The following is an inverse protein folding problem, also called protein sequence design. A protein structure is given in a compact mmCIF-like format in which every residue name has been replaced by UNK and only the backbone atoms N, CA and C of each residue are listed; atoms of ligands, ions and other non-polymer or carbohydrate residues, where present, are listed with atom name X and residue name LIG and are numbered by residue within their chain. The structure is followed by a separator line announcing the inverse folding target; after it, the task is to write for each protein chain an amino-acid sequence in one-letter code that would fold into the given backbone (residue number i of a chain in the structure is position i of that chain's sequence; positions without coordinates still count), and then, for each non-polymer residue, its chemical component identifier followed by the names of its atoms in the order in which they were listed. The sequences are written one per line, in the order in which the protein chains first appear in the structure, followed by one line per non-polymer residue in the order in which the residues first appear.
data_IF_858876280621
#
_entry.id   IF_858876280621
#
_cell.length_a   1.000
_cell.length_b   1.000
_cell.length_c   1.000
_cell.angle_alpha   90.00
_cell.angle_beta   90.00
_cell.angle_gamma   90.00
#
_symmetry.space_group_name_H-M   'P 1'
#
loop_
_entity.id
_entity.type
_entity.pdbx_description
1 polymer ?
#
# COMPACT_ATOMS: atom_id res chain seq x y z
N UNK A 1 11.11 -10.86 21.56
CA UNK A 1 10.13 -10.71 20.64
C UNK A 1 10.74 -11.76 19.61
N UNK A 2 8.72 -12.18 20.16
CA UNK A 2 8.94 -13.55 18.93
C UNK A 2 9.16 -13.13 17.25
N UNK A 3 9.89 -14.19 16.80
CA UNK A 3 10.33 -13.89 15.68
C UNK A 3 9.34 -13.18 14.56
N UNK A 4 8.63 -12.44 13.63
CA UNK A 4 7.83 -12.29 13.10
C UNK A 4 7.70 -13.34 11.42
N UNK A 5 7.22 -14.74 11.57
CA UNK A 5 7.18 -15.10 10.54
C UNK A 5 6.09 -15.28 9.28
N UNK A 6 6.10 -15.87 8.43
CA UNK A 6 4.70 -16.03 7.67
C UNK A 6 3.92 -16.97 8.52
N UNK A 7 3.85 -17.57 9.49
CA UNK A 7 2.82 -18.38 10.77
C UNK A 7 2.29 -16.97 11.35
N UNK A 8 3.17 -16.18 12.26
CA UNK A 8 2.58 -15.01 12.51
C UNK A 8 1.76 -14.08 11.33
N UNK A 9 2.35 -13.88 10.37
CA UNK A 9 1.97 -13.11 9.36
C UNK A 9 0.39 -13.20 9.35
N UNK A 10 0.39 -14.70 8.47
CA UNK A 10 -1.33 -15.37 8.60
C UNK A 10 -2.01 -15.56 9.45
N UNK A 11 -1.81 -15.27 10.54
CA UNK A 11 -2.58 -15.39 11.92
C UNK A 11 -3.52 -14.10 11.92
N UNK A 12 -2.52 -12.97 11.56
CA UNK A 12 -3.04 -11.63 11.96
C UNK A 12 -3.57 -11.34 10.49
N UNK A 13 -3.44 -11.79 9.36
CA UNK A 13 -5.05 -11.62 8.38
C UNK A 13 -5.78 -12.36 8.47
N UNK A 14 -6.02 -13.72 9.42
CA UNK A 14 -6.99 -14.32 9.63
C UNK A 14 -7.81 -13.47 10.92
N UNK A 15 -7.04 -13.20 11.51
CA UNK A 15 -7.70 -11.99 12.77
C UNK A 15 -8.58 -10.95 12.60
N UNK A 16 -8.01 -10.31 11.04
CA UNK A 16 -8.59 -9.55 10.21
C UNK A 16 -9.73 -9.60 8.96
N UNK A 17 -9.99 -10.97 9.21
CA UNK A 17 -10.55 -11.74 8.18
C UNK A 17 -12.02 -10.72 7.79
N UNK A 18 -12.91 -10.56 9.11
CA UNK A 18 -13.98 -10.29 8.55
C UNK A 18 -13.85 -8.73 8.19
N UNK A 19 -12.93 -7.79 8.26
CA UNK A 19 -12.78 -6.88 7.72
C UNK A 19 -12.20 -6.34 6.28
N UNK A 20 -12.08 -7.86 5.90
CA UNK A 20 -11.49 -7.85 4.36
C UNK A 20 -12.65 -7.88 3.31
N UNK A 21 -12.40 -7.81 2.39
CA UNK A 21 -13.86 -7.77 1.27
C UNK A 21 -13.81 -9.11 0.88
N UNK A 22 -14.84 -9.82 0.80
CA UNK A 22 -15.08 -11.19 0.22
C UNK A 22 -14.46 -11.32 -1.11
N UNK A 23 -13.55 -12.81 -1.23
CA UNK A 23 -13.46 -13.42 -2.76
C UNK A 23 -14.03 -14.41 -3.03
N UNK A 24 -14.36 -14.53 -4.35
CA UNK A 24 -15.09 -15.75 -5.17
C UNK A 24 -13.90 -16.65 -5.31
N UNK A 25 -13.50 -17.73 -4.56
CA UNK A 25 -12.42 -18.57 -5.12
C UNK A 25 -12.92 -19.54 -5.95
N UNK A 26 -12.53 -19.37 -7.63
CA UNK A 26 -12.60 -20.67 -8.46
C UNK A 26 -12.55 -22.04 -8.15
N UNK A 27 -13.45 -22.64 -8.55
CA UNK A 27 -13.86 -24.00 -8.22
C UNK A 27 -12.49 -24.90 -8.62
N UNK A 28 -11.79 -24.57 -9.93
CA UNK A 28 -10.70 -25.66 -10.09
C UNK A 28 -9.91 -24.11 -10.68
N UNK A 29 -8.52 -24.44 -9.90
CA UNK A 29 -7.04 -24.07 -10.59
C UNK A 29 -6.31 -24.77 -12.07
N UNK A 30 -5.80 -23.68 -12.74
CA UNK A 30 -4.89 -24.61 -13.74
C UNK A 30 -3.71 -24.22 -13.14
N UNK A 31 -2.62 -25.27 -13.19
CA UNK A 31 -1.37 -24.81 -13.81
C UNK A 31 -0.66 -24.57 -14.69
N UNK A 32 -0.05 -23.15 -14.90
CA UNK A 32 1.13 -22.95 -15.61
C UNK A 32 2.28 -22.60 -15.36
N UNK A 33 3.27 -23.20 -16.44
CA UNK A 33 4.59 -22.99 -16.35
C UNK A 33 5.02 -21.55 -16.25
N UNK A 34 4.61 -20.26 -16.68
CA UNK A 34 5.23 -19.32 -16.81
C UNK A 34 3.44 -18.38 -17.59
N UNK A 35 3.79 -17.06 -17.92
CA UNK A 35 2.52 -15.84 -18.02
C UNK A 35 2.46 -16.50 -19.11
N UNK A 36 3.73 -16.41 -20.45
CA UNK A 36 3.56 -17.00 -21.74
C UNK A 36 2.34 -18.36 -22.34
N UNK A 37 2.37 -18.81 -21.41
CA UNK A 37 1.68 -20.08 -21.42
C UNK A 37 -0.01 -19.88 -21.75
N UNK A 38 -0.15 -19.19 -20.54
CA UNK A 38 -1.91 -18.44 -20.53
C UNK A 38 -1.58 -17.24 -21.06
N UNK A 39 -1.39 -16.60 -21.79
CA UNK A 39 -0.91 -14.99 -22.26
C UNK A 39 -2.29 -15.06 -23.38
N UNK A 40 -2.27 -16.03 -24.54
CA UNK A 40 -3.66 -15.82 -25.20
C UNK A 40 -4.80 -15.86 -24.66
N UNK A 41 -5.31 -15.83 -23.08
CA UNK A 41 -6.47 -16.15 -22.60
C UNK A 41 -6.55 -14.87 -21.85
N UNK A 42 -6.13 -13.73 -22.46
CA UNK A 42 -5.91 -12.72 -21.52
C UNK A 42 -5.47 -11.39 -21.90
N UNK A 43 -6.29 -10.01 -22.54
CA UNK A 43 -5.60 -8.91 -22.85
C UNK A 43 -4.42 -8.07 -22.08
N UNK A 44 -4.98 -7.86 -21.02
CA UNK A 44 -4.49 -7.41 -19.74
C UNK A 44 -3.80 -7.94 -18.88
N UNK A 45 -2.48 -7.68 -18.17
CA UNK A 45 -1.56 -8.45 -16.83
C UNK A 45 -1.62 -7.41 -15.65
N UNK A 46 -2.44 -7.24 -14.76
CA UNK A 46 -2.35 -6.65 -13.75
C UNK A 46 -1.36 -7.41 -12.86
N UNK A 47 0.00 -6.85 -12.63
CA UNK A 47 0.97 -7.73 -11.90
C UNK A 47 1.22 -6.69 -10.93
N UNK A 48 1.37 -7.61 -9.12
CA UNK A 48 2.22 -7.10 -8.35
C UNK A 48 3.56 -5.99 -8.19
N UNK A 49 3.98 -5.30 -7.60
CA UNK A 49 5.06 -4.54 -7.87
C UNK A 49 6.42 -6.05 -6.90
N UNK A 50 5.67 -6.17 -5.43
CA UNK A 50 6.71 -6.64 -4.17
C UNK A 50 6.26 -7.88 -4.41
N UNK A 51 7.12 -9.05 -4.87
CA UNK A 51 7.97 -10.65 -5.07
C UNK A 51 7.16 -10.61 -6.12
N UNK A 52 6.93 -9.96 -7.46
CA UNK A 52 6.55 -10.32 -9.01
C UNK A 52 7.56 -9.48 -9.61
N UNK A 53 8.18 -7.95 -9.46
CA UNK A 53 8.86 -7.14 -10.18
C UNK A 53 10.61 -7.08 -9.29
N UNK A 54 10.04 -7.06 -8.25
CA UNK A 54 11.50 -6.98 -7.15
C UNK A 54 10.54 -7.13 -5.86
N UNK A 55 11.91 -7.22 -4.97
CA UNK A 55 11.89 -7.55 -3.45
C UNK A 55 12.80 -6.67 -3.13
N UNK A 56 12.51 -5.90 -2.37
CA UNK A 56 13.17 -4.97 -1.80
C UNK A 56 13.40 -3.70 -2.79
N UNK A 57 14.87 -3.68 -3.03
CA UNK A 57 15.21 -2.66 -4.02
C UNK A 57 16.42 -3.22 -4.99
N UNK A 58 15.56 -4.93 -5.26
CA UNK A 58 16.47 -5.73 -6.19
C UNK A 58 15.51 -5.82 -6.84
N UNK A 59 15.63 -6.34 -8.22
CA UNK A 59 14.70 -6.84 -9.33
C UNK A 59 14.41 -8.32 -9.31
N UNK A 60 13.45 -8.74 -9.66
CA UNK A 60 13.86 -10.18 -9.88
C UNK A 60 14.48 -11.08 -11.29
N UNK A 61 14.73 -11.84 -11.03
CA UNK A 61 15.11 -12.56 -12.44
C UNK A 61 14.63 -13.27 -13.17
N UNK A 62 14.00 -12.12 -14.43
CA UNK A 62 13.58 -12.73 -15.48
C UNK A 62 11.78 -11.80 -15.23
N UNK A 63 11.67 -11.33 -14.50
CA UNK A 63 10.81 -10.33 -14.39
C UNK A 63 10.20 -9.47 -15.81
N UNK A 64 11.53 -8.28 -15.57
CA UNK A 64 11.37 -7.32 -17.29
C UNK A 64 11.46 -7.85 -18.52
N UNK A 65 11.89 -9.16 -18.76
CA UNK A 65 11.83 -9.82 -20.02
C UNK A 65 11.07 -10.82 -20.09
N UNK A 66 10.03 -10.88 -19.19
CA UNK A 66 8.44 -11.49 -18.95
C UNK A 66 7.35 -10.15 -19.68
N UNK A 67 7.89 -9.15 -18.46
CA UNK A 67 7.00 -7.81 -19.09
C UNK A 67 7.11 -7.68 -20.69
N UNK A 68 8.49 -7.45 -21.02
CA UNK A 68 8.62 -7.35 -22.58
C UNK A 68 7.99 -7.86 -23.13
N UNK A 69 8.13 -9.76 -23.15
CA UNK A 69 7.73 -10.42 -23.90
C UNK A 69 6.17 -10.20 -24.21
N UNK A 70 5.25 -10.10 -23.13
CA UNK A 70 4.10 -9.77 -23.04
C UNK A 70 3.58 -8.46 -23.95
N UNK A 71 4.50 -7.80 -23.77
CA UNK A 71 4.36 -6.38 -24.28
C UNK A 71 4.59 -6.46 -25.60
N UNK A 72 5.13 -7.51 -26.37
CA UNK A 72 6.00 -7.40 -27.42
C UNK A 72 4.43 -8.48 -27.98
N UNK A 73 3.96 -9.38 -27.45
CA UNK A 73 2.67 -9.99 -28.11
C UNK A 73 1.07 -9.52 -27.96
N UNK A 74 1.77 -7.78 -27.19
CA UNK A 74 0.25 -6.20 -27.48
C UNK A 74 -0.45 -6.69 -26.64
N UNK A 75 -0.24 -7.60 -25.41
CA UNK A 75 -0.94 -7.22 -23.66
C UNK A 75 -0.58 -6.29 -22.97
N UNK A 76 -1.62 -5.59 -22.57
CA UNK A 76 -1.51 -4.50 -21.37
C UNK A 76 -0.77 -4.98 -20.59
N UNK A 77 0.19 -4.17 -19.69
CA UNK A 77 0.68 -4.02 -17.96
C UNK A 77 0.29 -3.48 -17.39
N UNK A 78 0.19 -4.15 -16.39
CA UNK A 78 -0.21 -2.45 -15.17
C UNK A 78 0.48 -3.20 -13.94
N UNK A 79 0.81 -2.38 -12.93
CA UNK A 79 1.20 -2.79 -12.18
C UNK A 79 0.45 -2.04 -11.09
N UNK A 80 -0.22 -3.29 -10.09
CA UNK A 80 -1.26 -2.50 -9.29
C UNK A 80 -0.32 -3.25 -7.98
N UNK A 81 -0.28 -1.80 -7.23
CA UNK A 81 0.79 -1.77 -5.67
C UNK A 81 0.09 -1.26 -4.91
N UNK A 82 0.24 -2.08 -3.03
CA UNK A 82 0.10 -0.91 -2.15
C UNK A 82 1.20 -0.44 -1.60
N UNK A 83 2.51 0.05 -2.69
CA UNK A 83 3.11 0.78 -2.28
C UNK A 83 2.85 2.47 -2.19
N UNK A 84 2.67 3.20 -0.62
CA UNK A 84 1.97 4.60 -0.72
C UNK A 84 3.24 5.09 -0.27
N UNK A 85 4.32 4.95 0.01
CA UNK A 85 5.84 5.72 0.51
C UNK A 85 5.29 7.17 -0.72
N UNK A 86 5.72 6.76 -1.83
CA UNK A 86 6.10 7.61 -2.80
C UNK A 86 5.55 7.21 -4.34
N UNK A 87 5.31 8.66 -4.40
CA UNK A 87 4.36 9.11 -6.10
C UNK A 87 4.83 7.81 -6.91
N UNK A 88 4.01 8.00 -7.93
CA UNK A 88 4.44 6.94 -8.76
C UNK A 88 5.24 7.37 -10.20
N UNK A 89 5.65 8.85 -9.89
CA UNK A 89 7.03 9.03 -10.65
C UNK A 89 7.94 8.61 -9.84
N UNK A 90 8.60 8.04 -8.49
CA UNK A 90 9.21 7.80 -8.42
C UNK A 90 9.58 5.81 -8.65
N UNK A 91 7.94 5.18 -8.55
CA UNK A 91 7.61 3.76 -8.71
C UNK A 91 8.43 3.57 -9.81
N UNK A 92 7.56 4.77 -10.73
CA UNK A 92 8.16 4.70 -12.29
C UNK A 92 9.67 4.27 -12.49
N UNK A 93 10.41 5.31 -12.33
CA UNK A 93 11.45 5.30 -11.76
C UNK A 93 12.44 3.93 -11.16
N UNK A 94 12.09 3.14 -10.46
CA UNK A 94 12.38 2.66 -10.18
C UNK A 94 12.16 1.13 -10.88
N UNK A 95 11.03 0.98 -11.42
CA UNK A 95 11.08 0.17 -12.73
C UNK A 95 11.44 0.45 -13.76
N UNK A 96 11.78 1.09 -14.16
CA UNK A 96 12.47 1.58 -14.91
C UNK A 96 14.22 1.13 -15.47
N UNK A 97 14.46 1.31 -13.57
CA UNK A 97 16.06 0.73 -13.63
C UNK A 97 15.93 -0.55 -13.58
N UNK A 98 15.13 -1.36 -13.24
CA UNK A 98 15.03 -2.36 -13.20
C UNK A 98 14.70 -3.47 -14.69
N UNK A 99 14.51 -2.56 -15.89
CA UNK A 99 14.52 -2.65 -17.37
C UNK A 99 12.94 -2.91 -17.61
N UNK A 100 12.35 -2.45 -16.65
CA UNK A 100 10.61 -2.99 -16.84
C UNK A 100 10.19 -2.08 -17.57
N UNK A 101 9.75 -2.39 -18.96
CA UNK A 101 9.03 -1.56 -20.03
C UNK A 101 7.78 -0.60 -19.30
N UNK A 102 7.58 -0.07 -18.64
CA UNK A 102 6.28 0.92 -18.10
C UNK A 102 6.33 2.11 -18.15
N UNK A 103 5.61 2.89 -18.56
CA UNK A 103 4.79 4.10 -18.65
C UNK A 103 4.10 4.62 -16.87
N UNK A 104 3.92 5.69 -17.13
CA UNK A 104 3.28 6.31 -15.68
C UNK A 104 2.09 5.89 -15.64
N UNK A 105 1.22 5.79 -16.64
CA UNK A 105 0.02 5.25 -17.09
C UNK A 105 0.16 3.73 -16.40
N UNK A 106 0.90 2.90 -16.90
CA UNK A 106 0.75 1.62 -16.18
C UNK A 106 0.94 1.55 -14.54
N UNK A 107 1.06 2.59 -13.66
CA UNK A 107 1.06 2.09 -12.94
C UNK A 107 -0.38 2.53 -11.47
N UNK A 108 -0.91 1.97 -11.11
CA UNK A 108 -1.71 1.64 -10.62
C UNK A 108 -1.43 1.70 -8.72
N UNK A 109 -1.68 2.72 -7.93
CA UNK A 109 -0.96 2.75 -6.71
C UNK A 109 -2.02 2.84 -5.76
N UNK A 110 -1.84 2.26 -4.22
CA UNK A 110 -3.10 2.27 -3.02
C UNK A 110 -2.45 4.00 -3.14
N UNK A 111 -1.50 4.62 -2.93
CA UNK A 111 -1.20 6.06 -2.90
C UNK A 111 -2.24 7.10 -3.96
N UNK A 112 -2.61 6.82 -5.01
CA UNK A 112 -3.48 7.49 -5.81
C UNK A 112 -4.54 7.11 -5.51
N UNK A 113 -5.15 6.12 -5.44
CA UNK A 113 -6.91 5.46 -4.30
C UNK A 113 -6.76 6.58 -3.69
N UNK A 114 -5.90 6.42 -2.67
CA UNK A 114 -5.69 7.58 -1.31
C UNK A 114 -6.68 8.89 -1.76
N UNK A 115 -5.20 9.63 -2.75
CA UNK A 115 -5.45 10.76 -2.80
C UNK A 115 -6.76 11.35 -3.46
N UNK A 116 -7.03 10.22 -4.35
CA UNK A 116 -8.65 10.59 -4.84
C UNK A 116 -9.50 10.32 -3.94
N UNK A 117 -9.62 9.93 -2.67
CA UNK A 117 -10.37 10.06 -1.65
C UNK A 117 -10.31 10.93 -0.50
N UNK A 118 -9.05 11.43 -0.25
CA UNK A 118 -9.13 12.63 1.20
C UNK A 118 -9.78 13.03 1.08
N UNK A 119 -10.96 13.37 2.34
CA UNK A 119 -11.99 14.12 2.56
C UNK A 119 -11.20 15.62 2.80
N UNK A 120 -12.13 16.59 2.33
CA UNK A 120 -11.65 18.24 3.09
C UNK A 120 -11.42 18.16 4.45
N UNK A 121 -10.96 19.07 5.11
CA UNK A 121 -10.66 19.48 6.32
C UNK A 121 -11.28 20.48 6.43
N UNK A 122 -11.79 20.67 7.79
CA UNK A 122 -12.33 21.89 8.03
C UNK A 122 -11.36 23.22 8.39
N UNK A 123 -12.03 24.62 8.29
CA UNK A 123 -10.46 25.58 8.06
C UNK A 123 -9.33 25.46 9.28
N UNK A 124 -8.57 25.61 8.78
CA UNK A 124 -6.94 25.39 9.56
C UNK A 124 -6.87 24.41 9.63
N UNK A 125 -7.40 22.98 9.68
CA UNK A 125 -7.54 21.64 10.27
C UNK A 125 -6.04 20.97 8.87
N UNK A 126 -5.54 20.06 9.72
CA UNK A 126 -4.36 19.40 8.87
C UNK A 126 -4.19 18.06 9.08
N UNK A 127 -4.13 16.90 7.77
CA UNK A 127 -4.10 16.04 8.27
C UNK A 127 -2.30 14.99 8.72
N UNK A 128 -2.46 14.58 10.49
CA UNK A 128 -1.23 13.87 10.78
C UNK A 128 -0.65 13.02 9.66
N UNK A 129 0.42 12.82 9.30
CA UNK A 129 0.61 11.72 8.36
C UNK A 129 2.36 11.05 9.03
N UNK A 130 1.90 9.68 8.91
CA UNK A 130 2.78 8.13 9.23
C UNK A 130 3.61 8.23 7.68
N UNK A 131 4.92 8.67 8.15
CA UNK A 131 5.49 8.77 6.59
C UNK A 131 7.34 8.54 6.98
N UNK A 132 7.69 8.80 5.95
CA UNK A 132 9.42 8.94 5.50
C UNK A 132 9.71 10.46 5.54
N UNK A 133 10.84 10.92 5.81
CA UNK A 133 10.98 12.42 5.19
C UNK A 133 11.31 12.22 3.56
N UNK A 134 11.26 11.40 2.79
CA UNK A 134 11.13 11.34 1.10
C UNK A 134 10.18 11.09 0.73
N UNK A 135 8.97 10.95 1.40
CA UNK A 135 7.95 10.46 1.07
C UNK A 135 7.13 11.18 0.32
N UNK A 136 7.49 12.78 -0.35
CA UNK A 136 6.90 13.94 -1.04
C UNK A 136 5.46 14.21 -0.71
N UNK A 137 5.03 14.00 0.96
CA UNK A 137 3.91 14.22 1.19
C UNK A 137 3.09 15.43 0.56
N UNK A 138 3.59 16.22 -0.21
CA UNK A 138 3.53 17.65 -0.27
C UNK A 138 2.44 17.18 -1.91
N UNK A 139 2.97 15.99 -2.38
CA UNK A 139 2.15 15.96 -3.99
C UNK A 139 0.86 15.19 -3.75
N UNK A 140 -0.18 14.87 -2.94
CA UNK A 140 -1.30 14.92 -2.28
C UNK A 140 -2.11 16.08 -2.57
N UNK A 141 -1.27 17.73 -2.19
CA UNK A 141 -2.71 18.70 -2.72
C UNK A 141 -3.18 18.87 -1.52
N UNK A 142 -2.90 18.78 -0.20
CA UNK A 142 -3.47 18.91 1.34
C UNK A 142 -2.34 19.44 2.11
N UNK A 143 -3.15 20.16 3.31
CA UNK A 143 -2.60 20.71 4.16
C UNK A 143 -2.19 19.23 4.93
N UNK A 144 -1.43 19.39 5.06
CA UNK A 144 -0.42 18.23 6.46
C UNK A 144 0.90 18.84 6.87
N UNK A 145 1.01 17.93 8.10
CA UNK A 145 2.15 17.89 8.62
C UNK A 145 2.63 16.11 9.16
N UNK A 146 3.98 16.15 9.21
CA UNK A 146 4.41 14.66 9.74
C UNK A 146 3.74 14.27 11.05
N UNK A 147 4.01 13.08 11.26
CA UNK A 147 3.88 13.01 12.89
C UNK A 147 5.78 12.54 13.15
N UNK A 148 5.91 13.19 14.57
CA UNK A 148 6.69 13.05 14.63
C UNK A 148 7.08 12.96 16.31
N UNK A 149 8.13 13.17 17.42
CA UNK A 149 8.12 13.16 18.26
C UNK A 149 7.66 13.91 19.17
N UNK A 150 6.35 15.06 18.93
CA UNK A 150 5.81 16.13 19.33
C UNK A 150 4.52 15.51 19.42
N UNK A 151 3.77 15.53 20.67
CA UNK A 151 2.08 15.43 20.93
C UNK A 151 1.86 16.62 20.69
N UNK A 152 1.97 17.40 20.31
CA UNK A 152 1.38 18.92 19.85
C UNK A 152 0.86 18.52 18.94
N UNK A 153 1.46 17.98 18.03
CA UNK A 153 1.37 17.68 16.19
C UNK A 153 0.14 16.94 16.47
N UNK A 154 0.20 15.37 17.08
CA UNK A 154 -1.10 14.65 17.61
C UNK A 154 -2.72 15.03 17.68
N UNK A 155 -2.24 15.96 18.67
CA UNK A 155 -3.36 16.48 19.38
C UNK A 155 -3.82 17.49 18.77
N UNK A 156 -3.06 18.32 17.33
CA UNK A 156 -3.95 19.03 16.64
C UNK A 156 -4.37 18.93 15.50
N UNK A 157 -3.88 17.61 14.94
CA UNK A 157 -4.15 17.03 13.95
C UNK A 157 -5.61 16.76 13.47
N UNK A 158 -6.09 17.35 12.43
CA UNK A 158 -7.76 16.85 12.37
C UNK A 158 -7.94 15.35 11.71
N UNK A 159 -7.18 14.54 11.57
CA UNK A 159 -6.88 13.15 11.19
C UNK A 159 -5.79 12.67 10.87
N UNK A 160 -5.86 11.47 10.86
CA UNK A 160 -4.21 10.67 10.58
C UNK A 160 -4.46 9.99 8.85
N UNK A 161 -3.44 9.84 8.14
CA UNK A 161 -2.96 9.19 7.14
C UNK A 161 -1.14 8.36 7.36
N UNK A 162 -1.79 7.13 7.27
CA UNK A 162 -0.60 6.22 7.10
C UNK A 162 -0.21 5.82 5.97
N UNK A 163 0.95 6.57 5.22
CA UNK A 163 1.62 5.93 3.94
C UNK A 163 2.54 4.89 4.65
N UNK A 164 3.38 5.09 5.07
CA UNK A 164 4.94 4.43 5.72
C UNK A 164 5.02 4.14 7.07
N UNK A 165 5.89 2.48 7.40
CA UNK A 165 6.00 2.76 8.29
C UNK A 165 7.98 2.56 8.50
N UNK A 166 9.22 2.60 7.53
CA UNK A 166 10.42 2.91 7.62
C UNK A 166 10.77 3.57 8.84
N UNK A 167 10.28 4.85 8.28
CA UNK A 167 11.10 5.43 9.83
C UNK A 167 10.14 5.80 10.92
N UNK A 168 8.77 4.84 11.52
CA UNK A 168 8.15 5.06 12.32
C UNK A 168 8.98 4.37 13.65
N UNK A 169 8.26 4.76 14.81
CA UNK A 169 8.68 4.30 16.06
C UNK A 169 8.17 3.60 17.16
N UNK A 170 8.29 3.16 18.20
CA UNK A 170 7.20 2.80 19.22
C UNK A 170 6.59 4.44 20.08
N UNK A 171 7.44 5.07 19.85
CA UNK A 171 7.18 6.13 20.91
C UNK A 171 6.29 7.02 19.99
N UNK A 172 6.65 7.04 18.69
CA UNK A 172 5.16 7.77 17.80
C UNK A 172 4.09 7.19 17.56
N UNK A 173 3.91 6.07 17.96
CA UNK A 173 2.85 4.78 18.17
C UNK A 173 2.32 4.98 19.36
N UNK A 174 2.83 5.47 20.23
CA UNK A 174 2.33 5.60 21.76
C UNK A 174 1.61 6.88 21.54
N UNK A 175 2.49 7.71 21.03
CA UNK A 175 1.85 9.10 20.96
C UNK A 175 0.44 9.04 20.23
N UNK A 176 0.49 8.30 18.55
CA UNK A 176 -0.71 7.99 18.21
C UNK A 176 -2.28 7.78 18.69
N UNK A 177 -1.60 6.57 19.85
CA UNK A 177 -2.76 5.76 20.34
C UNK A 177 -3.25 7.03 21.80
N UNK A 178 -2.18 7.79 22.48
CA UNK A 178 -2.56 8.24 23.39
C UNK A 178 -3.67 9.63 22.85
N UNK A 179 -3.44 10.06 21.97
CA UNK A 179 -3.90 11.41 21.22
C UNK A 179 -5.14 11.03 20.69
N UNK A 180 -5.51 9.69 20.03
CA UNK A 180 -7.00 8.91 19.56
C UNK A 180 -7.58 8.47 20.92
N UNK A 181 -6.89 8.35 21.79
CA UNK A 181 -8.08 7.85 23.00
C UNK A 181 -8.51 9.27 23.65
N UNK A 182 -7.75 10.12 23.50
CA UNK A 182 -8.82 11.73 23.93
C UNK A 182 -9.31 12.09 23.17
N UNK A 183 -9.57 11.60 21.82
CA UNK A 183 -10.27 12.39 21.14
C UNK A 183 -10.13 11.13 19.48
N UNK A 184 -11.79 10.71 19.09
CA UNK A 184 -11.36 9.83 18.29
C UNK A 184 -11.49 10.73 16.57
N UNK A 185 -10.59 10.62 16.03
CA UNK A 185 -10.23 11.04 14.59
C UNK A 185 -10.29 9.98 13.49
N UNK A 186 -10.32 10.46 12.17
CA UNK A 186 -10.70 9.27 11.39
C UNK A 186 -9.35 9.37 11.00
N UNK A 187 -9.17 7.86 10.72
CA UNK A 187 -7.52 7.32 9.62
C UNK A 187 -8.00 6.87 8.21
N UNK A 188 -6.89 7.24 7.76
CA UNK A 188 -6.64 6.84 5.88
C UNK A 188 -5.57 5.81 6.11
N UNK A 189 -5.60 4.94 5.79
CA UNK A 189 -4.49 3.84 5.52
C UNK A 189 -4.37 3.93 4.06
N UNK A 190 -3.35 4.09 3.49
CA UNK A 190 -2.79 4.26 2.23
C UNK A 190 -1.72 2.79 1.89
N UNK A 191 -1.44 1.82 2.66
CA UNK A 191 -0.75 0.77 2.48
C UNK A 191 -1.27 -0.17 3.49
N UNK A 192 -2.58 -1.16 3.03
CA UNK A 192 -3.31 -1.37 3.58
C UNK A 192 -2.66 -3.37 4.04
N UNK A 193 -1.25 -3.52 3.66
CA UNK A 193 -0.46 -4.43 4.23
C UNK A 193 -0.09 -4.75 5.44
N UNK A 194 -0.20 -5.98 6.23
CA UNK A 194 -0.27 -5.98 7.27
C UNK A 194 1.67 -6.18 7.56
N UNK A 195 2.29 -7.21 6.79
CA UNK A 195 3.49 -7.30 6.67
C UNK A 195 4.06 -6.56 5.67
N UNK A 196 5.51 -6.63 4.73
CA UNK A 196 6.13 -6.80 4.17
C UNK A 196 7.67 -7.55 4.10
N UNK A 197 7.75 -8.39 3.30
CA UNK A 197 9.29 -9.20 3.30
C UNK A 197 10.44 -8.24 3.21
N UNK A 198 11.37 -8.77 3.72
CA UNK A 198 12.20 -7.46 3.87
C UNK A 198 14.02 -8.37 4.49
N UNK A 199 14.24 -9.05 3.28
CA UNK A 199 15.42 -10.11 3.31
C UNK A 199 14.41 -11.19 4.29
N UNK A 200 15.02 -11.18 4.86
CA UNK A 200 14.77 -12.43 6.34
C UNK A 200 13.98 -12.16 6.99
N UNK A 201 13.15 -11.10 7.31
CA UNK A 201 12.29 -10.35 8.10
C UNK A 201 10.71 -9.95 7.84
N UNK A 202 10.06 -9.42 8.26
CA UNK A 202 9.02 -8.91 7.96
C UNK A 202 9.03 -8.06 8.74
N UNK A 203 8.85 -6.91 7.60
CA UNK A 203 8.43 -5.43 8.35
C UNK A 203 6.85 -5.22 8.91
N UNK A 204 6.39 -4.50 9.81
CA UNK A 204 4.85 -4.00 9.96
C UNK A 204 4.77 -3.42 9.02
N UNK A 205 4.17 -3.13 7.81
CA UNK A 205 3.11 -1.81 7.33
C UNK A 205 1.99 -1.42 7.89
N UNK A 206 1.78 -0.26 7.14
CA UNK A 206 0.39 0.46 7.75
C UNK A 206 -0.88 -0.05 8.01
N UNK A 207 -0.95 -1.15 7.39
CA UNK A 207 -2.25 -2.17 7.39
C UNK A 207 -1.99 -2.45 8.88
N UNK A 208 -1.39 -3.28 9.48
CA UNK A 208 -1.25 -3.57 10.71
C UNK A 208 -1.67 -2.50 11.74
N UNK A 209 -0.94 -1.19 11.93
CA UNK A 209 -1.18 -0.28 12.73
C UNK A 209 -2.73 0.44 12.50
N UNK A 210 -3.48 0.21 11.44
CA UNK A 210 -4.50 0.79 10.94
C UNK A 210 -5.52 0.19 11.32
N UNK A 211 -5.64 -1.39 11.16
CA UNK A 211 -6.10 -2.60 11.75
C UNK A 211 -6.44 -2.60 13.34
N UNK A 212 -4.99 -2.69 13.98
CA UNK A 212 -4.88 -2.45 15.54
C UNK A 212 -5.59 -1.06 15.93
N UNK A 213 -5.42 0.30 15.50
CA UNK A 213 -6.04 1.34 16.36
C UNK A 213 -7.57 1.40 15.54
N UNK A 214 -7.87 1.01 14.73
CA UNK A 214 -9.56 0.50 14.48
C UNK A 214 -10.16 -0.32 14.97
N UNK A 215 -9.50 -1.58 15.61
CA UNK A 215 -10.28 -2.66 16.12
C UNK A 215 -10.26 -2.27 17.65
N UNK A 216 -8.94 -1.74 18.19
CA UNK A 216 -8.57 -1.57 19.77
C UNK A 216 -9.55 -0.62 20.41
N UNK A 217 -9.65 1.00 19.92
CA UNK A 217 -9.93 2.42 19.77
C UNK A 217 -11.17 2.54 19.39
N UNK A 218 -11.95 1.61 18.43
CA UNK A 218 -13.25 1.22 17.99
C UNK A 218 -13.40 2.56 16.70
N UNK A 219 -12.15 3.27 15.67
CA UNK A 219 -11.95 4.61 15.06
C UNK A 219 -12.78 3.61 13.56
N UNK A 220 -12.99 4.93 13.26
CA UNK A 220 -13.19 4.45 11.67
C UNK A 220 -11.86 4.97 10.72
N UNK A 221 -11.66 3.65 10.72
CA UNK A 221 -10.50 3.51 9.58
C UNK A 221 -11.33 2.82 8.34
N UNK A 222 -10.38 3.92 7.29
CA UNK A 222 -10.31 3.17 5.75
C UNK A 222 -8.74 2.95 5.02
N UNK A 223 -8.79 2.08 4.45
CA UNK A 223 -7.83 1.61 3.68
C UNK A 223 -7.93 1.58 2.23
N UNK A 224 -6.75 1.98 1.37
CA UNK A 224 -6.76 2.15 0.26
C UNK A 224 -5.63 1.28 -0.43
N UNK A 225 -5.95 0.35 -1.47
CA UNK A 225 -4.90 -0.62 -2.13
C UNK A 225 -5.49 -2.23 -2.03
N UNK A 226 -5.09 -2.88 -2.79
CA UNK A 226 -5.57 -3.85 -2.45
C UNK A 226 -5.52 -4.65 -1.03
N UNK A 227 -6.56 -5.42 -0.61
CA UNK A 227 -7.92 -6.13 -1.72
C UNK A 227 -9.13 -5.06 -1.66
N UNK A 228 -8.70 -3.99 -1.25
CA UNK A 228 -10.06 -2.84 -1.27
C UNK A 228 -10.50 -2.58 -2.86
N UNK A 229 -11.52 -2.49 -3.28
CA UNK A 229 -12.51 -2.00 -4.30
C UNK A 229 -11.81 -1.19 -4.80
N UNK A 230 -11.26 -0.15 -4.42
CA UNK A 230 -11.22 1.24 -4.54
C UNK A 230 -9.71 1.71 -5.67
N UNK A 231 -8.69 0.34 -5.24
CA UNK A 231 -7.75 0.57 -6.28
C UNK A 231 -7.85 0.43 -7.60
N UNK A 232 -8.90 -0.90 -7.56
CA UNK A 232 -9.29 -1.15 -8.89
C UNK A 232 -10.24 -0.32 -10.00
N UNK A 233 -10.60 0.71 -9.18
CA UNK A 233 -12.02 1.08 -9.95
C UNK A 233 -11.07 2.82 -10.25
N UNK A 234 -9.76 3.02 -10.13
CA UNK A 234 -8.73 4.12 -10.51
C UNK A 234 -8.18 3.59 -12.06
N UNK A 235 -8.55 2.74 -12.36
CA UNK A 235 -7.78 2.03 -13.84
C UNK A 235 -9.87 2.12 -14.64
N UNK A 236 -9.41 2.19 -15.89
CA UNK A 236 -10.30 1.76 -17.25
C UNK A 236 -9.69 1.43 -18.10
N UNK A 237 -9.98 0.02 -18.42
CA UNK A 237 -9.11 -0.58 -19.45
C UNK A 237 -9.59 0.24 -20.78
N UNK A 238 -8.76 0.53 -21.06
CA UNK A 238 -9.39 2.24 -22.65
C UNK A 238 -9.61 0.70 -23.76
#
# INVERSE_FOLDING_TARGET
MSERDAVWALQQYEAIRSVLPVAHMPKESVHAENLEEIADLFDAFLLDAFGVLNVGDTAIAGAAQRAQMLKVMGKEILVLTNGACFPAEQALKKFLSFDVPLELTDIVSSRAALAAAIPPLPDNGFWGVMSTQNSHVETLGIPWQRLENDMSIYDAASGFILLSTLEWTEAQQMLLEESLEKVARPILVGNPDIVAPRGRYLSLEPGYYGHKLGSELKIQTKFFGKPFTNIYSEYRIK
#
